data_IF_819198181449
#
_entry.id   IF_819198181449
#
_cell.length_a   1.000
_cell.length_b   1.000
_cell.length_c   1.000
_cell.angle_alpha   90.00
_cell.angle_beta   90.00
_cell.angle_gamma   90.00
#
_symmetry.space_group_name_H-M   'P 1'
#
loop_
_entity.id
_entity.type
_entity.pdbx_description
1 polymer ?
#
# COMPACT_ATOMS: atom_id res chain seq x y z
N UNK A 1 -27.86 -6.73 12.66
CA UNK A 1 -26.86 -6.91 11.64
C UNK A 1 -26.47 -5.27 10.86
N UNK A 2 -26.54 -3.91 11.95
CA UNK A 2 -26.24 -2.59 11.70
C UNK A 2 -24.89 -2.28 11.58
N UNK A 3 -23.63 -3.34 12.57
CA UNK A 3 -22.35 -2.88 12.90
C UNK A 3 -21.96 -3.30 11.90
N UNK A 4 -22.03 -4.92 11.65
CA UNK A 4 -20.96 -5.26 9.98
C UNK A 4 -21.97 -4.18 8.74
N UNK A 5 -23.30 -3.70 8.12
CA UNK A 5 -22.99 -2.75 7.23
C UNK A 5 -22.35 -1.32 7.53
N UNK A 6 -22.45 -1.14 8.74
CA UNK A 6 -21.59 0.67 9.21
C UNK A 6 -20.18 0.55 8.64
N UNK A 7 -19.18 -0.75 8.91
CA UNK A 7 -18.02 -1.53 8.97
C UNK A 7 -17.80 -1.32 7.74
N UNK A 8 -18.46 -2.25 6.88
CA UNK A 8 -18.13 -2.46 5.43
C UNK A 8 -18.07 -1.23 4.60
N UNK A 9 -19.18 -0.55 4.88
CA UNK A 9 -19.35 1.29 4.37
C UNK A 9 -18.26 1.99 4.79
N UNK A 10 -17.48 1.81 5.89
CA UNK A 10 -16.64 2.93 6.34
C UNK A 10 -15.37 2.52 5.73
N UNK A 11 -15.12 0.89 5.41
CA UNK A 11 -14.05 0.72 4.62
C UNK A 11 -13.53 0.76 3.39
N UNK A 12 -15.15 1.27 2.86
CA UNK A 12 -15.71 1.45 1.38
C UNK A 12 -15.31 2.77 1.14
N UNK A 13 -15.78 3.84 1.77
CA UNK A 13 -15.25 5.21 1.85
C UNK A 13 -13.77 5.66 2.17
N UNK A 14 -13.31 5.18 3.37
CA UNK A 14 -11.86 5.39 3.18
C UNK A 14 -11.11 4.69 2.44
N UNK A 15 -11.01 3.39 1.71
CA UNK A 15 -10.36 2.94 0.88
C UNK A 15 -10.54 4.00 -0.83
N UNK A 16 -11.85 4.61 -0.87
CA UNK A 16 -11.98 5.56 -2.14
C UNK A 16 -11.42 6.77 -1.97
N UNK A 17 -11.31 6.96 -0.60
CA UNK A 17 -10.72 8.62 -0.22
C UNK A 17 -8.55 8.07 -0.78
N UNK A 18 -8.18 6.87 -0.04
CA UNK A 18 -7.49 6.53 0.11
C UNK A 18 -6.53 6.29 -1.71
N UNK A 19 -7.53 5.37 -2.18
CA UNK A 19 -7.37 5.69 -3.99
C UNK A 19 -7.15 6.35 -4.65
N UNK A 20 -7.83 7.60 -4.37
CA UNK A 20 -7.77 8.88 -5.02
C UNK A 20 -6.23 9.48 -4.72
N UNK A 21 -5.93 9.51 -3.75
CA UNK A 21 -4.78 10.41 -3.13
C UNK A 21 -3.41 9.40 -3.91
N UNK A 22 -3.73 8.14 -3.23
CA UNK A 22 -2.01 7.27 -4.16
C UNK A 22 -1.94 7.68 -5.47
N UNK A 23 -3.25 7.57 -6.36
CA UNK A 23 -3.09 7.70 -7.99
C UNK A 23 -2.79 8.96 -8.07
N UNK A 24 -2.74 9.86 -7.60
CA UNK A 24 -2.32 11.59 -7.73
C UNK A 24 -0.80 11.95 -7.41
N UNK A 25 -0.05 10.86 -6.68
CA UNK A 25 1.45 10.83 -6.46
C UNK A 25 2.01 10.35 -7.64
N UNK A 26 2.24 10.58 -8.69
CA UNK A 26 3.45 10.07 -9.89
C UNK A 26 4.59 10.33 -9.04
N UNK A 27 4.79 9.66 -8.16
CA UNK A 27 6.37 8.90 -7.62
C UNK A 27 6.40 7.09 -8.62
N UNK A 28 8.21 7.24 -8.66
CA UNK A 28 8.69 6.14 -9.24
C UNK A 28 8.13 4.74 -8.87
N UNK A 29 7.53 4.11 -9.42
CA UNK A 29 6.75 2.73 -9.02
C UNK A 29 7.05 1.88 -7.92
N UNK A 30 8.59 1.28 -7.86
CA UNK A 30 9.48 1.44 -6.90
C UNK A 30 9.43 2.04 -5.52
N UNK A 31 9.70 3.41 -5.90
CA UNK A 31 9.99 4.55 -4.57
C UNK A 31 8.56 4.42 -3.84
N UNK A 32 7.37 4.15 -4.22
CA UNK A 32 6.07 4.00 -3.87
C UNK A 32 5.45 3.38 -3.26
N UNK A 33 5.85 1.74 -4.09
CA UNK A 33 5.98 0.31 -3.42
C UNK A 33 6.16 0.61 -1.86
N UNK A 34 7.78 1.03 -2.00
CA UNK A 34 8.52 1.17 -0.39
C UNK A 34 7.94 2.24 0.85
N UNK A 35 7.17 2.85 0.60
CA UNK A 35 6.60 4.29 0.84
C UNK A 35 5.56 3.37 2.08
N UNK A 36 4.83 2.57 1.19
CA UNK A 36 3.74 1.65 1.36
C UNK A 36 4.37 0.38 2.40
N UNK A 37 5.04 0.29 2.10
CA UNK A 37 5.44 -1.05 3.23
C UNK A 37 6.31 -0.55 4.36
N UNK A 38 6.56 0.68 4.33
CA UNK A 38 6.72 1.45 5.82
C UNK A 38 5.55 2.02 6.29
N UNK A 39 4.18 2.34 5.75
CA UNK A 39 2.82 2.99 5.57
C UNK A 39 2.21 1.31 6.44
N UNK A 40 2.68 0.01 5.87
CA UNK A 40 1.95 -1.14 6.41
C UNK A 40 2.72 -1.68 7.80
N UNK A 41 3.85 -1.65 8.23
CA UNK A 41 4.61 -1.82 9.57
C UNK A 41 4.83 -0.90 10.43
N UNK A 42 4.35 0.09 9.61
CA UNK A 42 4.05 1.63 10.87
C UNK A 42 2.90 1.26 11.67
N UNK A 43 2.94 1.22 13.23
CA UNK A 43 2.01 1.15 14.62
C UNK A 43 0.48 2.42 14.38
N UNK A 44 1.09 3.16 13.48
CA UNK A 44 -0.29 4.48 12.97
C UNK A 44 -1.35 3.89 11.83
N UNK A 45 -1.94 3.60 13.22
CA UNK A 45 -3.08 2.27 12.54
C UNK A 45 -4.32 3.14 12.42
N UNK A 46 -4.21 4.07 11.41
CA UNK A 46 -5.05 5.29 10.92
C UNK A 46 -5.42 4.46 9.27
N UNK A 47 -4.74 3.11 8.96
CA UNK A 47 -5.30 2.73 7.60
C UNK A 47 -5.97 1.04 7.66
N UNK A 48 -6.42 0.22 7.33
CA UNK A 48 -6.41 -1.16 7.55
C UNK A 48 -5.47 -1.42 6.62
N UNK A 49 -4.73 -2.58 7.34
CA UNK A 49 -3.33 -3.19 7.28
C UNK A 49 -3.07 -4.29 5.86
N UNK A 50 -4.86 -4.87 5.52
CA UNK A 50 -5.34 -5.07 4.79
C UNK A 50 -5.69 -4.48 3.28
N UNK A 51 -6.31 -3.31 3.49
CA UNK A 51 -5.87 -2.33 2.18
C UNK A 51 -4.76 -2.20 1.93
N UNK A 52 -3.59 -1.73 2.78
CA UNK A 52 -2.42 -1.19 2.15
C UNK A 52 -1.72 -3.14 1.92
N UNK A 53 -1.38 -3.85 1.96
CA UNK A 53 -1.29 -4.82 1.96
C UNK A 53 -1.47 -5.26 0.07
N UNK A 54 -3.01 -5.27 0.14
CA UNK A 54 -3.41 -5.38 -1.24
C UNK A 54 -3.28 -4.66 -1.96
N UNK A 55 -2.86 -3.28 -1.79
CA UNK A 55 -2.46 -1.82 -2.76
C UNK A 55 -0.82 -1.84 -3.18
N UNK A 56 0.29 -2.38 -2.23
CA UNK A 56 1.57 -3.31 -2.32
C UNK A 56 1.13 -4.29 -3.52
N UNK A 57 0.39 -5.51 -3.58
CA UNK A 57 0.07 -6.22 -4.18
C UNK A 57 -0.16 -5.89 -5.52
N UNK A 58 -1.38 -4.98 -5.63
CA UNK A 58 -1.49 -4.74 -6.91
C UNK A 58 -0.85 -3.65 -7.62
N UNK A 59 -0.01 -3.28 -7.37
CA UNK A 59 1.51 -2.61 -7.41
C UNK A 59 2.49 -3.24 -7.98
N UNK A 60 2.81 -3.89 -7.54
CA UNK A 60 4.02 -4.94 -7.44
C UNK A 60 3.94 -6.03 -8.86
N UNK A 61 2.70 -6.47 -8.59
CA UNK A 61 2.01 -7.29 -10.13
C UNK A 61 1.86 -6.49 -11.57
N UNK A 62 2.12 -4.94 -11.42
CA UNK A 62 1.92 -4.04 -13.18
C UNK A 62 3.62 -3.92 -12.92
N UNK A 63 4.69 -4.82 -12.38
CA UNK A 63 5.92 -4.11 -12.22
C UNK A 63 7.10 -5.45 -13.50
N UNK A 64 7.48 -4.43 -13.84
CA UNK A 64 8.84 -5.74 -14.74
C UNK A 64 9.28 -6.37 -13.96
N UNK A 65 10.56 -7.28 -15.05
CA UNK A 65 11.40 -7.84 -13.61
C UNK A 65 12.39 -7.06 -13.19
N UNK A 66 12.98 -6.17 -14.15
CA UNK A 66 13.65 -5.50 -13.74
C UNK A 66 13.54 -4.43 -12.65
N UNK A 67 12.38 -3.89 -12.54
CA UNK A 67 11.66 -3.11 -11.14
C UNK A 67 11.01 -3.84 -10.63
N UNK A 68 11.16 -5.02 -10.29
CA UNK A 68 10.76 -6.07 -9.21
C UNK A 68 12.53 -6.33 -8.65
N UNK A 69 13.62 -6.48 -9.18
CA UNK A 69 14.26 -6.55 -9.08
C UNK A 69 14.91 -5.35 -7.75
N UNK A 70 15.13 -4.10 -8.75
CA UNK A 70 15.50 -3.10 -8.01
C UNK A 70 14.34 -2.77 -6.63
N UNK A 71 13.27 -3.14 -6.71
CA UNK A 71 12.48 -2.85 -5.61
C UNK A 71 12.76 -4.12 -4.07
N UNK A 72 13.30 -5.21 -5.06
CA UNK A 72 14.13 -5.97 -3.63
C UNK A 72 15.43 -5.64 -3.19
N UNK A 73 15.98 -5.22 -3.54
CA UNK A 73 17.46 -4.07 -3.44
C UNK A 73 16.68 -2.95 -2.60
N UNK A 74 16.17 -2.44 -2.64
CA UNK A 74 15.60 -1.46 -2.05
C UNK A 74 15.24 -2.01 -0.77
N UNK A 75 13.85 -2.66 -0.65
CA UNK A 75 13.93 -3.43 0.33
C UNK A 75 14.80 -3.98 1.02
N UNK A 76 15.84 -5.28 0.43
CA UNK A 76 17.10 -5.62 1.38
C UNK A 76 17.79 -4.18 1.95
N UNK A 77 17.97 -3.18 1.82
CA UNK A 77 18.66 -2.08 1.39
C UNK A 77 18.40 -1.38 3.10
N UNK A 78 16.74 -1.42 3.17
CA UNK A 78 16.07 -0.34 4.21
C UNK A 78 15.86 -1.26 5.14
N UNK A 79 15.28 -2.61 5.07
CA UNK A 79 14.24 -3.33 6.37
C UNK A 79 15.88 -3.97 6.76
N UNK A 80 17.00 -4.88 6.28
CA UNK A 80 18.10 -5.21 6.91
C UNK A 80 18.38 -4.56 8.26
N UNK A 81 18.41 -5.82 8.97
CA UNK A 81 19.00 -5.57 10.49
C UNK A 81 19.97 -4.92 10.94
#
# INVERSE_FOLDING_TARGET
>A
MLGLKKFLNFIADKSKGLFLNLFTKKKDSTSHLTDLCDQLISEDGVVSGITIAREIWQLYEKLSLEEKEIFFLQIDKKYKP
#
